data_IF_020431833906
#
_entry.id   IF_020431833906
#
_cell.length_a   1.000
_cell.length_b   1.000
_cell.length_c   1.000
_cell.angle_alpha   90.00
_cell.angle_beta   90.00
_cell.angle_gamma   90.00
#
_symmetry.space_group_name_H-M   'P 1'
#
loop_
_entity.id
_entity.type
_entity.pdbx_description
1 polymer ?
#
# COMPACT_ATOMS: atom_id res chain seq x y z
N UNK A 1 20.60 4.36 -91.14
CA UNK A 1 21.73 4.13 -91.07
C UNK A 1 22.46 3.60 -90.27
N UNK A 2 23.36 2.44 -90.56
CA UNK A 2 24.12 1.78 -89.54
C UNK A 2 25.05 2.62 -88.76
N UNK A 3 25.70 2.20 -87.46
CA UNK A 3 26.39 0.92 -87.15
C UNK A 3 26.73 1.14 -85.68
N UNK A 4 26.21 -0.60 -85.15
CA UNK A 4 26.75 -0.62 -83.96
C UNK A 4 28.13 -1.06 -84.07
N UNK A 5 29.44 -0.30 -82.97
CA UNK A 5 30.83 -0.67 -82.88
C UNK A 5 30.86 -0.83 -81.96
N UNK A 6 31.50 -1.81 -81.25
CA UNK A 6 32.40 -2.30 -80.27
C UNK A 6 33.29 -2.08 -79.85
N UNK A 7 33.85 -1.74 -78.44
CA UNK A 7 35.01 -1.46 -77.55
C UNK A 7 35.08 -1.45 -76.30
N UNK A 8 35.76 -3.43 -76.08
CA UNK A 8 35.62 -3.85 -75.43
C UNK A 8 37.59 -3.48 -75.28
N UNK A 9 37.48 -2.84 -73.79
CA UNK A 9 38.50 -2.62 -72.62
C UNK A 9 39.10 -3.24 -71.55
N UNK A 10 39.58 -4.62 -71.72
CA UNK A 10 40.55 -4.99 -70.78
C UNK A 10 41.40 -4.27 -70.25
N UNK A 11 41.43 -3.71 -69.03
CA UNK A 11 42.48 -3.19 -68.46
C UNK A 11 42.85 -3.56 -66.46
N UNK A 12 43.44 -4.58 -66.14
CA UNK A 12 43.53 -5.33 -65.25
C UNK A 12 44.24 -3.99 -64.21
N UNK A 13 44.02 -3.95 -63.42
CA UNK A 13 44.21 -3.08 -62.20
C UNK A 13 44.40 -3.53 -60.86
N UNK A 14 45.51 -4.01 -60.07
CA UNK A 14 45.44 -4.70 -58.53
C UNK A 14 45.24 -4.04 -57.85
N UNK A 15 44.25 -4.16 -57.05
CA UNK A 15 43.89 -3.88 -55.56
C UNK A 15 44.74 -3.44 -54.72
N UNK A 16 44.08 -2.16 -54.20
CA UNK A 16 44.50 -1.40 -52.45
C UNK A 16 43.54 -1.30 -52.16
N UNK A 17 42.25 -1.47 -51.54
CA UNK A 17 41.53 -0.64 -50.69
C UNK A 17 42.13 -0.57 -49.52
N UNK A 18 42.05 0.81 -48.95
CA UNK A 18 42.64 1.14 -47.92
C UNK A 18 41.39 0.37 -46.52
N UNK A 19 41.62 -0.71 -45.95
CA UNK A 19 40.95 -1.72 -45.12
C UNK A 19 41.63 -0.59 -43.60
N UNK A 20 40.71 0.39 -43.60
CA UNK A 20 40.65 1.06 -42.11
C UNK A 20 39.67 0.81 -41.32
N UNK A 21 40.61 -0.31 -40.77
CA UNK A 21 39.52 -0.74 -39.72
C UNK A 21 39.63 0.14 -38.69
N UNK A 22 38.52 1.60 -38.49
CA UNK A 22 38.32 2.06 -37.62
C UNK A 22 37.60 1.27 -36.59
N UNK A 23 38.69 0.60 -35.94
CA UNK A 23 37.82 0.36 -34.39
C UNK A 23 37.11 1.17 -33.40
N UNK A 24 36.11 1.85 -33.61
CA UNK A 24 34.95 2.44 -33.47
C UNK A 24 34.94 1.97 -32.22
N UNK A 25 35.23 2.12 -31.16
CA UNK A 25 34.93 1.47 -29.40
C UNK A 25 33.72 3.03 -29.16
N UNK A 26 32.07 2.50 -29.79
CA UNK A 26 31.34 2.78 -28.95
C UNK A 26 31.13 2.29 -27.77
N UNK A 27 31.66 3.30 -26.53
CA UNK A 27 31.88 2.81 -25.29
C UNK A 27 30.11 3.27 -25.32
N UNK A 28 29.47 2.34 -25.44
CA UNK A 28 28.09 2.55 -25.02
C UNK A 28 28.17 2.12 -23.24
N UNK A 29 27.48 3.17 -22.51
CA UNK A 29 26.84 3.44 -21.35
C UNK A 29 26.34 2.04 -21.30
N UNK A 30 26.60 1.07 -21.07
CA UNK A 30 25.62 -0.25 -20.52
C UNK A 30 25.19 0.26 -19.39
N UNK A 31 23.64 0.38 -19.56
CA UNK A 31 22.95 1.13 -17.86
C UNK A 31 23.15 -0.03 -17.39
N UNK A 32 23.90 0.02 -15.77
CA UNK A 32 24.45 -0.64 -14.94
C UNK A 32 23.02 -1.81 -15.02
N UNK A 33 23.22 -2.77 -14.88
CA UNK A 33 22.23 -4.27 -14.50
C UNK A 33 22.32 -3.93 -12.96
N UNK A 34 21.64 -3.31 -12.53
CA UNK A 34 21.43 -3.23 -11.14
C UNK A 34 21.14 -4.52 -10.64
N UNK A 35 21.73 -5.44 -10.21
CA UNK A 35 21.50 -6.38 -9.64
C UNK A 35 23.20 -6.55 -8.82
N UNK A 36 23.20 -7.01 -7.62
CA UNK A 36 23.86 -7.50 -6.32
C UNK A 36 23.37 -7.35 -4.79
N UNK A 37 23.03 -6.40 -4.73
CA UNK A 37 22.93 -5.80 -3.25
C UNK A 37 21.71 -6.00 -2.17
N UNK A 38 20.68 -6.68 -2.39
CA UNK A 38 19.49 -6.54 -1.66
C UNK A 38 18.75 -5.81 -1.34
N UNK A 39 18.92 -4.33 -2.02
CA UNK A 39 18.64 -3.76 -1.65
C UNK A 39 17.75 -2.39 -2.53
N UNK A 40 17.64 -3.21 -3.99
CA UNK A 40 17.25 -2.21 -5.31
C UNK A 40 15.72 -2.60 -5.35
N UNK A 41 14.71 -1.65 -4.94
CA UNK A 41 13.26 -1.58 -5.12
C UNK A 41 12.83 -0.22 -6.40
N UNK A 42 13.84 0.09 -7.19
CA UNK A 42 13.09 1.11 -8.21
C UNK A 42 12.76 -0.05 -9.31
N UNK A 43 11.58 0.03 -9.60
CA UNK A 43 11.14 -0.36 -10.65
C UNK A 43 11.32 0.73 -12.21
N UNK A 44 12.09 0.27 -13.01
CA UNK A 44 12.17 1.69 -13.81
C UNK A 44 13.74 1.90 -14.35
N UNK A 45 13.91 3.22 -15.14
CA UNK A 45 15.07 3.59 -15.38
C UNK A 45 14.70 4.97 -14.61
N UNK A 46 15.72 5.87 -14.43
CA UNK A 46 15.91 7.35 -13.85
C UNK A 46 14.91 8.23 -14.31
N UNK A 47 14.97 7.83 -15.65
CA UNK A 47 14.12 8.60 -16.50
C UNK A 47 12.91 8.54 -16.72
N UNK A 48 12.21 7.41 -16.34
CA UNK A 48 10.70 6.92 -16.78
C UNK A 48 9.96 7.62 -15.40
N UNK A 49 8.69 8.55 -16.31
CA UNK A 49 7.63 9.13 -15.89
C UNK A 49 7.30 8.23 -14.28
N UNK A 50 6.71 7.91 -13.25
CA UNK A 50 5.98 7.60 -12.52
C UNK A 50 4.93 6.67 -13.19
N UNK A 51 4.46 5.55 -13.19
CA UNK A 51 3.27 4.96 -13.31
C UNK A 51 2.56 4.92 -11.82
N UNK A 52 1.22 6.42 -12.32
CA UNK A 52 0.39 6.60 -10.74
C UNK A 52 -0.55 5.07 -11.23
N UNK A 53 -0.84 4.51 -9.84
CA UNK A 53 -2.41 3.53 -9.98
C UNK A 53 -3.33 4.12 -10.27
N UNK A 54 -4.72 3.87 -10.73
CA UNK A 54 -5.67 4.32 -11.25
C UNK A 54 -6.14 4.79 -9.51
N UNK A 55 -6.94 6.46 -10.21
CA UNK A 55 -7.00 7.13 -8.77
C UNK A 55 -8.65 6.17 -7.90
N UNK A 56 -8.75 5.58 -7.16
CA UNK A 56 -9.89 4.58 -6.22
C UNK A 56 -9.97 6.19 -5.10
N UNK A 57 -11.77 6.31 -4.78
CA UNK A 57 -11.74 7.03 -3.84
C UNK A 57 -12.17 6.44 -2.52
N UNK A 58 -12.46 5.04 -2.71
CA UNK A 58 -12.28 4.54 -1.76
C UNK A 58 -11.31 3.72 -0.69
N UNK A 59 -10.29 3.59 -1.59
CA UNK A 59 -8.84 3.39 -0.88
C UNK A 59 -8.56 4.90 -0.53
N UNK A 60 -8.86 6.16 -0.68
CA UNK A 60 -8.48 6.94 0.04
C UNK A 60 -9.28 8.28 0.48
N UNK A 61 -9.70 8.58 -0.21
CA UNK A 61 -11.03 10.01 0.19
C UNK A 61 -11.77 9.72 1.40
N UNK A 62 -12.55 8.50 1.34
CA UNK A 62 -13.67 7.65 1.96
C UNK A 62 -13.44 6.79 3.47
N UNK A 63 -11.93 6.59 2.89
CA UNK A 63 -11.54 5.92 4.33
C UNK A 63 -11.10 7.00 5.24
N UNK A 64 -9.98 8.07 4.89
CA UNK A 64 -9.99 8.91 5.40
C UNK A 64 -11.17 9.86 6.27
N UNK A 65 -12.03 10.12 5.31
CA UNK A 65 -13.23 10.87 5.54
C UNK A 65 -14.26 10.00 6.92
N UNK A 66 -14.02 8.57 7.07
CA UNK A 66 -14.68 7.60 7.71
C UNK A 66 -13.89 7.87 9.53
N UNK A 67 -12.60 7.83 9.31
CA UNK A 67 -11.56 7.60 9.97
C UNK A 67 -11.62 8.72 10.64
N UNK A 68 -12.05 10.12 10.27
CA UNK A 68 -12.33 11.41 11.07
C UNK A 68 -13.88 10.99 11.85
N UNK A 69 -14.91 10.69 10.76
CA UNK A 69 -16.20 10.19 11.37
C UNK A 69 -16.09 9.82 12.63
N UNK A 70 -15.61 8.53 12.78
CA UNK A 70 -15.50 7.80 13.75
C UNK A 70 -14.56 8.24 15.35
N UNK A 71 -13.90 9.63 14.62
CA UNK A 71 -12.69 10.06 15.89
C UNK A 71 -13.81 10.86 16.28
N UNK A 72 -14.36 11.92 15.95
CA UNK A 72 -15.16 13.06 16.01
C UNK A 72 -16.39 12.56 16.98
N UNK A 73 -17.33 11.56 16.42
CA UNK A 73 -18.36 10.75 16.79
C UNK A 73 -17.84 10.24 18.85
N UNK A 74 -16.95 9.63 18.68
CA UNK A 74 -16.33 8.94 20.36
C UNK A 74 -16.17 10.36 21.08
N UNK A 75 -15.71 11.34 20.78
CA UNK A 75 -15.65 12.51 21.82
C UNK A 75 -17.31 13.15 22.71
N UNK A 76 -17.99 12.86 22.15
CA UNK A 76 -19.43 13.15 22.72
C UNK A 76 -19.94 12.19 22.94
N UNK A 77 -19.59 10.91 22.85
CA UNK A 77 -20.09 9.06 23.15
C UNK A 77 -19.32 9.10 24.45
N UNK A 78 -17.89 9.73 24.33
CA UNK A 78 -16.94 9.62 25.68
C UNK A 78 -17.55 10.30 26.87
N UNK A 79 -17.98 11.71 26.62
CA UNK A 79 -18.28 12.87 27.69
C UNK A 79 -19.54 12.23 28.06
N UNK A 80 -20.66 11.52 26.72
CA UNK A 80 -21.74 11.17 27.64
C UNK A 80 -21.78 10.10 28.99
N UNK A 81 -20.75 9.34 28.52
CA UNK A 81 -20.58 8.44 29.00
C UNK A 81 -20.23 8.30 30.45
N UNK A 82 -19.37 9.51 30.89
CA UNK A 82 -18.90 10.03 32.13
C UNK A 82 -20.12 10.49 32.44
N UNK A 83 -20.47 11.86 32.23
CA UNK A 83 -21.31 13.13 32.72
C UNK A 83 -22.79 11.80 33.11
N UNK A 84 -23.39 10.70 32.39
CA UNK A 84 -24.71 10.31 32.51
C UNK A 84 -24.18 9.38 33.95
N UNK A 85 -22.95 8.68 34.10
CA UNK A 85 -22.67 7.96 35.47
C UNK A 85 -23.44 6.95 35.46
N UNK A 86 -23.53 5.93 34.45
CA UNK A 86 -23.69 4.62 34.26
C UNK A 86 -24.18 3.75 33.26
N UNK A 87 -25.00 2.34 33.58
CA UNK A 87 -24.87 1.56 32.19
C UNK A 87 -26.34 2.45 31.87
N UNK A 88 -26.25 3.08 30.79
CA UNK A 88 -27.21 3.20 29.77
C UNK A 88 -27.12 2.66 28.13
N UNK A 89 -28.14 1.99 27.60
CA UNK A 89 -27.53 0.36 27.12
C UNK A 89 -27.96 0.89 25.60
N UNK A 90 -28.23 2.54 24.83
CA UNK A 90 -27.65 3.52 23.59
C UNK A 90 -26.44 3.53 23.50
N UNK A 91 -25.85 4.11 24.46
CA UNK A 91 -24.28 5.09 24.69
C UNK A 91 -23.61 3.59 25.09
N UNK A 92 -23.91 2.86 25.36
CA UNK A 92 -22.63 1.50 25.78
C UNK A 92 -23.18 0.63 24.33
N UNK A 93 -24.01 0.42 24.04
CA UNK A 93 -24.28 -0.07 22.58
C UNK A 93 -22.96 0.38 21.48
N UNK A 94 -23.64 2.09 21.25
CA UNK A 94 -23.10 2.77 20.47
C UNK A 94 -21.50 3.13 20.58
N UNK A 95 -20.66 2.85 21.74
CA UNK A 95 -19.62 2.81 22.18
C UNK A 95 -18.88 1.49 22.20
N UNK A 96 -19.53 0.55 22.05
CA UNK A 96 -19.53 -0.92 21.59
C UNK A 96 -19.47 -1.81 20.55
N UNK A 97 -19.69 -0.31 19.87
CA UNK A 97 -19.53 -0.71 18.12
C UNK A 97 -18.45 0.26 17.71
N UNK A 98 -18.60 1.73 18.04
CA UNK A 98 -18.22 2.62 17.35
C UNK A 98 -16.46 2.77 17.59
N UNK A 99 -16.16 2.55 19.32
CA UNK A 99 -14.57 2.17 19.62
C UNK A 99 -13.65 1.04 19.19
N UNK A 100 -14.34 -0.27 18.96
CA UNK A 100 -13.80 -1.26 18.09
C UNK A 100 -13.44 -0.87 16.90
N UNK A 101 -14.01 -0.31 15.74
CA UNK A 101 -14.14 0.24 14.71
C UNK A 101 -12.96 0.74 14.23
N UNK A 102 -12.80 2.12 15.69
CA UNK A 102 -11.79 3.14 15.56
C UNK A 102 -10.48 2.99 15.67
N UNK A 103 -10.82 1.48 16.61
CA UNK A 103 -9.47 1.10 17.29
C UNK A 103 -9.06 -0.52 15.81
N UNK A 104 -9.52 -0.72 14.65
CA UNK A 104 -9.50 -1.82 14.06
C UNK A 104 -8.73 -0.71 13.08
N UNK A 105 -9.37 0.17 12.57
CA UNK A 105 -8.55 0.95 11.24
C UNK A 105 -7.38 1.58 11.99
N UNK A 106 -7.17 2.15 13.32
CA UNK A 106 -5.88 2.20 13.77
C UNK A 106 -5.03 1.24 13.36
N UNK A 107 -5.40 0.17 14.32
CA UNK A 107 -4.44 -1.10 14.20
C UNK A 107 -4.17 -1.71 12.82
N UNK A 108 -5.23 -1.11 11.64
CA UNK A 108 -4.45 -1.33 10.08
C UNK A 108 -3.61 -0.47 9.62
N UNK A 109 -3.47 0.59 9.98
CA UNK A 109 -2.36 1.38 9.86
C UNK A 109 -1.23 1.03 10.33
N UNK A 110 -1.22 1.03 11.64
CA UNK A 110 -0.13 0.09 12.28
C UNK A 110 0.42 -0.69 11.42
N UNK A 111 -0.18 -1.80 10.56
CA UNK A 111 0.39 -2.64 10.29
C UNK A 111 0.44 -2.78 8.57
N UNK A 112 0.38 -1.89 7.76
CA UNK A 112 0.63 -1.29 6.81
C UNK A 112 1.59 -0.28 6.87
N UNK A 113 2.37 0.44 7.96
CA UNK A 113 3.35 1.30 8.26
C UNK A 113 4.83 -0.22 8.57
N UNK A 114 4.36 -0.87 9.67
CA UNK A 114 5.29 -1.67 9.98
C UNK A 114 5.91 -2.70 9.51
N UNK A 115 4.89 -3.41 9.00
CA UNK A 115 4.99 -4.79 7.84
C UNK A 115 4.04 -4.55 6.70
N UNK A 116 4.89 -3.53 5.65
CA UNK A 116 4.65 -3.56 4.54
C UNK A 116 4.64 -4.56 3.47
N UNK A 117 4.02 -5.01 2.93
CA UNK A 117 3.26 -5.97 1.85
C UNK A 117 4.38 -6.06 0.88
N UNK A 118 4.80 -5.42 0.71
CA UNK A 118 5.97 -5.50 -0.53
C UNK A 118 7.65 -6.04 0.19
N UNK A 119 7.88 -6.09 1.92
CA UNK A 119 9.00 -6.73 2.33
C UNK A 119 8.39 -7.94 2.73
N UNK A 120 7.39 -7.64 3.63
CA UNK A 120 6.60 -9.06 4.68
C UNK A 120 5.56 -9.40 4.41
N UNK A 121 4.83 -10.07 2.87
CA UNK A 121 3.91 -10.78 2.62
C UNK A 121 2.77 -11.63 3.61
N UNK A 122 3.77 -12.10 4.21
CA UNK A 122 2.81 -13.53 4.99
C UNK A 122 3.02 -12.75 6.03
N UNK A 123 3.39 -12.26 6.55
CA UNK A 123 3.53 -11.45 7.67
C UNK A 123 2.03 -10.41 7.82
N UNK A 124 2.41 -9.37 6.86
CA UNK A 124 1.32 -8.60 6.60
C UNK A 124 -0.24 -9.19 6.26
N UNK A 125 -0.17 -10.33 5.53
CA UNK A 125 -2.01 -11.07 5.59
C UNK A 125 -2.03 -12.01 6.87
N UNK A 126 -1.10 -12.32 7.67
CA UNK A 126 -1.77 -13.09 9.43
C UNK A 126 -2.26 -11.97 9.90
N UNK A 127 -1.41 -11.06 10.02
CA UNK A 127 -1.54 -9.66 10.90
C UNK A 127 -3.07 -8.76 10.41
N UNK A 128 -3.45 -8.82 8.94
CA UNK A 128 -4.91 -8.16 8.69
C UNK A 128 -5.81 -9.44 8.90
N UNK A 129 -5.59 -10.80 8.34
CA UNK A 129 -7.09 -11.48 8.62
C UNK A 129 -6.58 -11.46 10.64
N UNK A 130 -5.84 -11.42 11.46
CA UNK A 130 -5.81 -11.54 12.64
C UNK A 130 -6.48 -10.27 13.10
N UNK A 131 -6.45 -9.32 12.58
CA UNK A 131 -7.19 -7.91 13.17
C UNK A 131 -8.39 -8.32 12.68
N UNK A 132 -8.88 -8.40 11.51
CA UNK A 132 -10.72 -9.10 11.41
C UNK A 132 -11.43 -9.74 12.75
N UNK A 133 -10.61 -10.64 12.58
CA UNK A 133 -10.80 -11.56 13.55
C UNK A 133 -10.86 -11.42 15.16
N UNK A 134 -10.12 -10.42 15.38
CA UNK A 134 -10.01 -9.96 17.22
C UNK A 134 -11.25 -8.66 16.67
N UNK A 135 -11.27 -8.19 15.74
CA UNK A 135 -12.37 -7.10 15.82
C UNK A 135 -13.89 -7.77 16.05
N UNK A 136 -13.97 -8.75 14.87
CA UNK A 136 -14.94 -9.33 15.31
C UNK A 136 -15.45 -10.10 16.59
N UNK A 137 -14.59 -10.90 17.37
CA UNK A 137 -14.85 -11.49 18.68
C UNK A 137 -14.66 -10.05 19.53
N UNK A 138 -13.96 -9.14 19.62
CA UNK A 138 -13.96 -7.80 20.10
C UNK A 138 -16.18 -7.29 20.03
N UNK A 139 -16.36 -7.32 18.65
CA UNK A 139 -17.53 -6.70 18.95
C UNK A 139 -18.50 -7.35 19.36
N UNK A 140 -18.80 -9.17 19.20
CA UNK A 140 -19.53 -10.23 19.78
C UNK A 140 -18.89 -10.11 21.39
N UNK A 141 -17.65 -9.64 21.71
CA UNK A 141 -17.52 -9.48 23.22
C UNK A 141 -18.60 -8.48 23.85
N UNK A 142 -18.56 -7.29 23.13
CA UNK A 142 -19.09 -6.01 23.51
C UNK A 142 -21.02 -6.34 23.00
N UNK A 143 -21.14 -7.00 22.16
CA UNK A 143 -22.35 -7.42 22.36
C UNK A 143 -22.83 -7.98 23.28
N UNK A 144 -22.56 -9.34 24.04
CA UNK A 144 -22.60 -10.04 24.96
C UNK A 144 -22.48 -9.40 26.38
N UNK A 145 -21.46 -8.39 26.41
CA UNK A 145 -21.79 -7.44 27.78
C UNK A 145 -22.82 -6.70 27.93
N UNK A 146 -22.76 -6.34 26.95
CA UNK A 146 -24.53 -5.04 26.68
C UNK A 146 -25.88 -5.90 26.91
N UNK A 147 -25.73 -7.10 26.26
CA UNK A 147 -27.45 -7.48 26.01
C UNK A 147 -27.47 -8.45 27.83
N UNK A 148 -26.63 -9.11 27.78
CA UNK A 148 -26.36 -10.25 29.06
C UNK A 148 -25.54 -9.86 30.19
N UNK A 149 -25.15 -9.10 30.20
CA UNK A 149 -24.37 -8.40 31.87
C UNK A 149 -24.36 -6.79 31.91
N UNK A 150 -23.36 -6.51 32.45
CA UNK A 150 -23.70 -5.14 33.34
C UNK A 150 -23.18 -3.88 32.46
N UNK A 151 -23.08 -3.96 31.24
CA UNK A 151 -22.60 -3.02 30.11
C UNK A 151 -21.42 -2.91 30.28
N UNK A 152 -20.73 -1.92 29.39
CA UNK A 152 -19.51 -1.23 29.42
C UNK A 152 -18.94 -0.17 30.31
N UNK A 153 -20.02 0.52 30.31
CA UNK A 153 -19.37 1.64 31.27
C UNK A 153 -19.50 1.44 32.76
N UNK A 154 -20.39 0.71 33.30
CA UNK A 154 -20.83 -0.05 34.37
C UNK A 154 -19.31 -1.49 34.89
N UNK A 155 -18.92 -1.71 34.20
CA UNK A 155 -18.09 -2.63 34.08
C UNK A 155 -17.25 -1.56 34.20
N UNK A 156 -16.79 -0.76 33.49
CA UNK A 156 -15.40 0.44 34.02
C UNK A 156 -15.58 1.11 35.22
N UNK A 157 -16.72 1.49 35.58
CA UNK A 157 -16.49 1.72 36.81
C UNK A 157 -16.57 0.77 38.16
N UNK A 158 -16.45 -0.36 37.83
CA UNK A 158 -16.65 -1.52 38.64
C UNK A 158 -15.23 -1.97 38.90
N UNK A 159 -14.55 -1.46 37.75
CA UNK A 159 -13.23 -2.02 38.04
C UNK A 159 -12.03 -0.94 37.97
N UNK A 160 -12.64 0.47 38.39
CA UNK A 160 -12.19 1.54 38.73
C UNK A 160 -12.24 1.47 39.85
N UNK A 161 -13.31 0.65 40.96
CA UNK A 161 -13.38 0.58 42.22
C UNK A 161 -13.25 -0.42 42.88
N UNK A 162 -12.38 -1.31 41.99
CA UNK A 162 -11.69 -2.67 42.69
C UNK A 162 -10.76 -2.85 43.31
#
# INVERSE_FOLDING_TARGET
MLSFSRGFVFRRGFHLSPFASGFTFHRGFRNASPNNNGAEYIKGSVNEAVVLPPRDKVAGSYHWDFERLLSVTLIPLTIASVVKGGAHPITDLCLGVILPFHCHIGFDAMITDYFPHRRNPVLNRSFSWGLRAVTLIVLYGCYEFNTNDVGLTELVKKVWHA
#
